data_IF_724331936947
#
_entry.id   IF_724331936947
#
_cell.length_a   1.000
_cell.length_b   1.000
_cell.length_c   1.000
_cell.angle_alpha   90.00
_cell.angle_beta   90.00
_cell.angle_gamma   90.00
#
_symmetry.space_group_name_H-M   'P 1'
#
loop_
_entity.id
_entity.type
_entity.pdbx_description
1 polymer ?
#
# COMPACT_ATOMS: atom_id res chain seq x y z
N UNK A 1 14.59 54.17 67.09
CA UNK A 1 13.30 53.62 66.50
C UNK A 1 13.17 54.46 65.31
N UNK A 2 13.41 53.97 64.23
CA UNK A 2 13.21 54.31 62.89
C UNK A 2 12.41 53.37 62.12
N UNK A 3 11.12 53.57 61.76
CA UNK A 3 10.14 52.57 60.83
C UNK A 3 11.01 52.78 59.51
N UNK A 4 11.74 51.74 58.69
CA UNK A 4 11.82 52.01 57.37
C UNK A 4 10.88 51.27 56.47
N UNK A 5 9.93 52.23 55.74
CA UNK A 5 8.92 51.87 54.99
C UNK A 5 9.99 51.76 53.73
N UNK A 6 9.44 49.90 53.38
CA UNK A 6 9.63 49.22 52.35
C UNK A 6 8.67 48.91 51.41
N UNK A 7 8.99 50.25 50.49
CA UNK A 7 8.15 50.32 49.32
C UNK A 7 8.12 49.37 48.40
N UNK A 8 7.21 48.43 47.78
CA UNK A 8 7.21 47.40 47.60
C UNK A 8 6.43 47.55 46.36
N UNK A 9 7.71 47.82 44.99
CA UNK A 9 7.32 48.07 43.86
C UNK A 9 6.37 46.49 42.93
N UNK A 10 5.20 46.61 43.30
CA UNK A 10 4.90 45.46 42.36
C UNK A 10 5.28 45.91 40.44
N UNK A 11 6.41 45.25 40.13
CA UNK A 11 6.52 45.46 38.62
C UNK A 11 5.45 44.00 38.02
N UNK A 12 4.60 44.59 37.60
CA UNK A 12 3.46 43.88 36.66
C UNK A 12 4.45 43.90 35.30
N UNK A 13 5.01 42.17 35.43
CA UNK A 13 5.48 41.49 34.28
C UNK A 13 4.57 41.45 33.69
N UNK A 14 4.26 42.13 32.26
CA UNK A 14 2.93 42.14 31.35
C UNK A 14 3.89 40.69 30.18
N UNK A 15 4.27 39.20 31.04
CA UNK A 15 4.60 38.43 30.02
C UNK A 15 3.11 38.29 28.74
N UNK A 16 3.08 38.85 28.19
CA UNK A 16 2.62 38.27 26.62
C UNK A 16 3.13 36.89 26.28
N UNK A 17 1.74 36.04 26.34
CA UNK A 17 2.29 34.61 25.58
C UNK A 17 2.67 35.16 24.42
N UNK A 18 3.66 34.95 23.64
CA UNK A 18 3.74 34.97 22.22
C UNK A 18 2.83 33.28 21.73
N UNK A 19 1.88 33.31 21.48
CA UNK A 19 1.25 32.14 20.96
C UNK A 19 1.70 32.58 19.31
N UNK A 20 2.59 31.83 19.45
CA UNK A 20 3.74 31.02 18.00
C UNK A 20 2.16 30.40 17.54
N UNK A 21 1.13 30.78 16.49
CA UNK A 21 0.36 30.70 15.62
C UNK A 21 1.13 29.81 14.46
N UNK A 22 1.34 28.44 15.16
CA UNK A 22 1.75 27.66 14.31
C UNK A 22 0.56 27.48 13.47
N UNK A 23 0.38 28.21 12.26
CA UNK A 23 -0.41 28.21 10.93
C UNK A 23 0.33 26.72 10.64
N UNK A 24 -0.51 25.42 10.88
CA UNK A 24 -0.66 24.43 10.23
C UNK A 24 -1.08 24.66 9.27
N UNK A 25 -0.34 24.99 7.95
CA UNK A 25 -0.84 24.69 6.67
C UNK A 25 -0.99 23.90 6.40
N UNK A 26 -2.17 23.15 6.48
CA UNK A 26 -2.61 21.96 5.65
C UNK A 26 -2.49 21.75 4.31
N UNK A 27 -0.94 21.45 4.20
CA UNK A 27 -0.63 20.81 3.19
C UNK A 27 -1.84 19.63 2.95
N UNK A 28 -3.14 19.51 2.25
CA UNK A 28 -3.75 19.06 1.97
C UNK A 28 -2.71 18.85 0.59
N UNK A 29 -2.38 17.29 0.78
CA UNK A 29 -1.53 16.72 -0.10
C UNK A 29 -3.15 16.10 -0.88
N UNK A 30 -3.42 16.37 -1.59
CA UNK A 30 -3.93 16.26 -2.71
C UNK A 30 -3.45 14.49 -3.31
N UNK A 31 -3.40 13.51 -2.35
CA UNK A 31 -2.90 12.65 -3.04
C UNK A 31 -4.43 12.64 -4.04
N UNK A 32 -3.43 12.04 -5.28
CA UNK A 32 -4.30 11.96 -6.45
C UNK A 32 -5.75 11.15 -6.69
N UNK A 33 -6.72 11.66 -6.38
CA UNK A 33 -7.71 10.91 -6.57
C UNK A 33 -7.32 9.74 -6.75
N UNK A 34 -7.67 8.69 -5.41
CA UNK A 34 -6.92 7.17 -5.80
C UNK A 34 -8.51 6.59 -6.74
N UNK A 35 -7.62 6.34 -8.20
CA UNK A 35 -8.24 5.91 -9.04
C UNK A 35 -9.04 4.88 -8.88
N UNK A 36 -10.54 4.56 -8.51
CA UNK A 36 -10.97 3.20 -7.99
C UNK A 36 -10.98 2.75 -9.15
N UNK A 37 -9.95 2.02 -9.65
CA UNK A 37 -10.44 0.74 -10.28
C UNK A 37 -11.36 0.34 -10.18
N UNK A 38 -12.62 0.09 -10.93
CA UNK A 38 -13.39 -1.16 -10.85
C UNK A 38 -13.08 -2.40 -10.59
N UNK A 39 -13.10 -3.23 -9.96
CA UNK A 39 -12.70 -4.63 -9.81
C UNK A 39 -13.55 -5.08 -10.73
N UNK A 40 -12.60 -6.27 -11.67
CA UNK A 40 -13.62 -7.04 -12.87
C UNK A 40 -14.79 -7.75 -12.10
N UNK A 41 -15.74 -7.50 -12.41
CA UNK A 41 -16.57 -8.43 -12.20
C UNK A 41 -16.83 -9.64 -12.71
N UNK A 42 -16.02 -10.11 -13.81
CA UNK A 42 -16.19 -11.17 -14.60
C UNK A 42 -14.94 -12.14 -13.42
N UNK A 43 -15.58 -13.07 -12.78
CA UNK A 43 -15.26 -14.21 -12.44
C UNK A 43 -14.95 -15.50 -12.60
N UNK A 44 -14.21 -16.29 -12.03
CA UNK A 44 -14.24 -17.67 -12.55
C UNK A 44 -14.09 -18.40 -11.28
N UNK A 45 -15.17 -19.61 -10.65
CA UNK A 45 -14.38 -20.16 -10.07
C UNK A 45 -12.78 -21.42 -10.31
N UNK A 46 -12.13 -21.57 -9.45
CA UNK A 46 -10.99 -22.65 -9.82
C UNK A 46 -11.37 -23.11 -8.63
N UNK A 47 -11.62 -24.51 -9.04
CA UNK A 47 -11.27 -25.99 -8.11
C UNK A 47 -10.20 -26.22 -7.09
N UNK A 48 -10.03 -26.72 -5.81
CA UNK A 48 -9.68 -26.80 -5.20
C UNK A 48 -8.22 -28.19 -5.65
N UNK A 49 -7.29 -28.21 -5.55
CA UNK A 49 -5.90 -29.30 -6.30
C UNK A 49 -4.99 -29.45 -5.04
N UNK A 50 -4.51 -30.35 -5.59
CA UNK A 50 -3.50 -30.61 -4.51
C UNK A 50 -2.21 -29.93 -5.72
N UNK A 51 -0.96 -29.90 -5.11
CA UNK A 51 0.35 -29.11 -5.31
C UNK A 51 1.47 -29.85 -5.66
N UNK A 52 2.04 -30.50 -6.66
CA UNK A 52 3.23 -31.63 -6.54
C UNK A 52 4.05 -31.45 -4.92
N UNK A 53 4.10 -31.08 -4.50
CA UNK A 53 4.21 -30.98 -2.94
C UNK A 53 3.52 -31.84 -1.69
N UNK A 54 2.02 -32.50 -2.19
CA UNK A 54 1.16 -32.58 -1.56
C UNK A 54 -0.04 -31.48 -0.94
N UNK A 55 0.64 -30.76 -1.08
CA UNK A 55 -0.44 -28.91 -0.74
C UNK A 55 -1.10 -29.02 -1.30
N UNK A 56 -2.49 -29.07 -0.41
CA UNK A 56 -3.80 -28.74 -0.84
C UNK A 56 -4.51 -27.46 -1.01
N UNK A 57 -4.28 -26.94 -2.20
CA UNK A 57 -5.46 -25.37 -2.53
C UNK A 57 -6.71 -25.53 -2.55
N UNK A 58 -6.87 -24.92 -1.47
CA UNK A 58 -8.80 -24.83 -1.55
C UNK A 58 -8.93 -24.10 -2.88
N UNK A 59 -10.46 -24.58 -3.81
CA UNK A 59 -11.14 -23.62 -4.10
C UNK A 59 -11.85 -21.94 -4.14
N UNK A 60 -11.14 -21.62 -5.05
CA UNK A 60 -11.25 -20.23 -4.91
C UNK A 60 -12.02 -19.21 -6.01
N UNK A 61 -12.49 -18.24 -5.91
CA UNK A 61 -13.06 -16.87 -7.12
C UNK A 61 -11.80 -16.28 -7.58
N UNK A 62 -11.49 -16.59 -8.85
CA UNK A 62 -9.96 -15.56 -8.90
C UNK A 62 -11.10 -14.77 -10.74
N UNK A 63 -10.29 -13.62 -10.75
CA UNK A 63 -10.85 -12.28 -11.79
C UNK A 63 -10.16 -13.59 -13.35
N UNK A 64 -11.61 -12.98 -14.37
CA UNK A 64 -10.95 -14.07 -15.79
C UNK A 64 -9.41 -12.93 -16.23
N UNK A 65 -8.69 -13.49 -16.66
CA UNK A 65 -7.18 -12.99 -17.14
C UNK A 65 -7.75 -12.01 -18.42
N UNK A 66 -6.96 -10.80 -18.01
CA UNK A 66 -7.25 -9.73 -19.62
C UNK A 66 -5.65 -9.69 -19.64
N UNK A 67 -5.63 -8.12 -20.42
CA UNK A 67 -3.93 -7.68 -20.50
C UNK A 67 -3.80 -6.91 -19.28
N UNK A 68 -4.04 -6.95 -18.23
CA UNK A 68 -4.12 -6.16 -16.99
C UNK A 68 -4.32 -6.87 -16.17
N UNK A 69 -3.45 -6.68 -14.91
CA UNK A 69 -3.63 -6.80 -13.18
C UNK A 69 -5.10 -5.83 -12.46
N UNK A 70 -4.93 -4.52 -13.10
CA UNK A 70 -5.29 -3.45 -12.64
C UNK A 70 -7.06 -3.46 -11.70
N UNK A 71 -7.69 -4.77 -12.13
CA UNK A 71 -8.83 -4.97 -11.93
C UNK A 71 -8.82 -5.90 -11.32
N UNK A 72 -7.84 -7.01 -11.05
CA UNK A 72 -7.59 -8.12 -10.43
C UNK A 72 -7.78 -8.00 -8.92
N UNK A 73 -8.56 -9.09 -8.18
CA UNK A 73 -9.02 -9.27 -6.87
C UNK A 73 -7.55 -9.40 -5.94
N UNK A 74 -6.22 -9.69 -6.73
CA UNK A 74 -5.49 -9.85 -6.33
C UNK A 74 -4.16 -8.60 -6.15
N UNK A 75 -4.63 -7.52 -7.04
CA UNK A 75 -3.75 -6.46 -6.78
C UNK A 75 -4.47 -5.35 -5.54
N UNK A 76 -3.45 -4.99 -5.43
CA UNK A 76 -3.43 -3.56 -4.36
C UNK A 76 -4.48 -2.99 -4.36
N UNK A 77 -5.36 -2.46 -3.26
CA UNK A 77 -6.72 -1.35 -4.00
C UNK A 77 -7.84 -2.30 -4.38
N UNK A 78 -8.03 -3.40 -4.68
CA UNK A 78 -8.59 -4.16 -4.95
C UNK A 78 -9.34 -4.97 -3.41
N UNK A 79 -10.30 -5.55 -3.90
CA UNK A 79 -11.20 -6.29 -3.05
C UNK A 79 -11.63 -7.65 -3.70
N UNK A 80 -11.46 -8.50 -3.25
CA UNK A 80 -12.20 -10.00 -3.73
C UNK A 80 -13.80 -10.15 -2.91
N UNK A 81 -15.00 -9.79 -3.73
CA UNK A 81 -16.38 -9.80 -3.80
C UNK A 81 -16.94 -10.59 -2.87
N UNK A 82 -15.73 -11.81 -3.35
CA UNK A 82 -16.72 -13.32 -2.67
C UNK A 82 -16.10 -13.79 -1.40
N UNK A 83 -15.03 -13.65 -0.55
CA UNK A 83 -14.52 -13.61 0.52
C UNK A 83 -13.76 -12.38 1.06
N UNK A 84 -14.36 -11.45 0.54
CA UNK A 84 -14.05 -9.60 1.49
C UNK A 84 -12.31 -10.07 1.63
N UNK A 85 -11.27 -10.52 1.21
CA UNK A 85 -10.02 -10.29 1.69
C UNK A 85 -9.13 -9.18 0.09
N UNK A 86 -8.36 -8.46 0.36
CA UNK A 86 -7.95 -7.33 0.09
C UNK A 86 -6.81 -7.55 -0.93
N UNK A 87 -6.64 -7.41 -2.00
CA UNK A 87 -5.46 -7.73 -3.02
C UNK A 87 -4.06 -6.60 -2.19
N UNK A 88 -2.84 -7.49 -2.64
CA UNK A 88 -1.42 -6.99 -1.87
C UNK A 88 -0.53 -6.65 -3.23
N UNK A 89 -1.04 -7.63 -4.63
CA UNK A 89 -0.08 -7.36 -5.41
C UNK A 89 0.23 -5.97 -6.47
N UNK A 90 1.22 -5.51 -6.48
CA UNK A 90 1.79 -4.12 -7.12
C UNK A 90 0.91 -4.42 -9.00
N UNK A 91 0.46 -3.16 -8.76
CA UNK A 91 -0.48 -3.07 -10.26
C UNK A 91 0.76 -2.83 -11.45
N UNK A 92 0.65 -3.50 -11.89
CA UNK A 92 1.21 -3.36 -13.05
C UNK A 92 1.31 -1.78 -13.77
N UNK A 93 2.69 -1.14 -14.37
CA UNK A 93 3.90 -0.27 -14.54
C UNK A 93 3.46 0.88 -13.42
N UNK A 94 3.08 0.63 -12.48
CA UNK A 94 3.49 1.26 -10.67
C UNK A 94 4.81 1.29 -10.32
N UNK A 95 5.15 2.27 -9.61
CA UNK A 95 6.56 2.22 -9.13
C UNK A 95 6.43 1.24 -8.15
N UNK A 96 4.70 0.60 -7.35
CA UNK A 96 5.43 -0.82 -6.28
C UNK A 96 5.99 -1.88 -7.65
N UNK A 97 5.57 -2.07 -9.13
CA UNK A 97 5.87 -3.13 -9.94
C UNK A 97 7.15 -2.94 -10.05
N UNK A 98 7.80 -1.60 -10.30
CA UNK A 98 9.08 -1.82 -10.17
C UNK A 98 10.36 -1.86 -9.48
N UNK A 99 9.46 -1.93 -7.93
CA UNK A 99 10.29 -2.50 -7.03
C UNK A 99 9.83 -3.81 -6.61
N UNK A 100 8.86 -4.48 -7.74
CA UNK A 100 8.49 -5.70 -7.04
C UNK A 100 9.57 -6.72 -7.14
N UNK A 101 10.81 -7.66 -6.63
CA UNK A 101 11.25 -8.24 -6.48
C UNK A 101 12.71 -7.93 -6.75
N UNK A 102 13.23 -6.20 -6.19
CA UNK A 102 14.09 -5.41 -5.61
C UNK A 102 15.05 -6.58 -5.11
N UNK A 103 16.15 -6.44 -5.73
CA UNK A 103 17.50 -7.15 -5.62
C UNK A 103 17.23 -8.87 -6.00
N UNK A 104 16.68 -9.54 -6.80
CA UNK A 104 16.56 -10.63 -7.39
C UNK A 104 16.50 -10.51 -8.95
N UNK A 105 17.50 -11.82 -8.84
CA UNK A 105 17.52 -12.07 -10.35
C UNK A 105 16.20 -12.16 -11.19
N UNK A 106 15.72 -11.15 -12.24
CA UNK A 106 14.70 -11.30 -12.79
C UNK A 106 14.92 -12.00 -13.78
N UNK A 107 14.13 -13.28 -14.65
CA UNK A 107 14.17 -13.49 -15.28
C UNK A 107 12.97 -14.04 -16.45
N UNK A 108 12.96 -14.27 -17.73
CA UNK A 108 11.96 -13.75 -18.52
C UNK A 108 11.67 -15.39 -18.69
N UNK A 109 10.53 -15.99 -18.58
CA UNK A 109 10.20 -17.14 -19.08
C UNK A 109 9.08 -17.38 -20.58
N UNK A 110 9.29 -18.47 -21.20
CA UNK A 110 8.85 -18.45 -22.67
C UNK A 110 7.76 -18.16 -23.05
N UNK A 111 6.69 -17.60 -22.19
CA UNK A 111 5.59 -16.51 -22.58
C UNK A 111 5.72 -15.25 -22.22
N UNK A 112 6.67 -14.72 -21.94
CA UNK A 112 7.45 -13.43 -21.71
C UNK A 112 6.97 -12.95 -20.70
N UNK A 113 6.34 -13.65 -19.85
CA UNK A 113 6.50 -13.23 -18.42
C UNK A 113 7.59 -13.33 -17.69
N UNK A 114 8.00 -12.24 -16.99
CA UNK A 114 8.92 -11.59 -15.90
C UNK A 114 8.50 -12.59 -14.64
N UNK A 115 9.79 -13.27 -13.95
CA UNK A 115 9.40 -13.98 -12.46
C UNK A 115 10.89 -14.07 -11.80
N UNK A 116 11.22 -14.34 -10.72
CA UNK A 116 12.27 -14.45 -9.89
C UNK A 116 12.07 -15.69 -9.43
N UNK A 117 13.50 -16.49 -8.67
CA UNK A 117 13.03 -17.60 -8.05
C UNK A 117 12.98 -16.99 -6.42
N UNK A 118 12.34 -17.19 -5.47
CA UNK A 118 12.10 -16.53 -4.29
C UNK A 118 12.76 -18.23 -3.38
N UNK A 119 13.41 -17.63 -1.82
CA UNK A 119 13.87 -18.34 -0.73
C UNK A 119 13.48 -19.97 -0.78
N UNK A 120 12.07 -20.25 -1.19
CA UNK A 120 11.31 -21.13 -1.27
C UNK A 120 11.48 -22.01 -2.78
N UNK A 121 12.35 -21.47 -3.25
CA UNK A 121 12.73 -22.42 -5.00
C UNK A 121 11.53 -22.19 -5.50
N UNK A 122 10.38 -21.20 -5.65
CA UNK A 122 9.46 -21.00 -6.31
C UNK A 122 9.17 -19.96 -6.99
N UNK A 123 8.72 -20.15 -8.72
CA UNK A 123 8.89 -18.85 -9.46
C UNK A 123 7.69 -18.24 -8.58
N UNK A 124 8.08 -16.59 -8.80
CA UNK A 124 7.03 -15.67 -8.54
C UNK A 124 7.53 -14.77 -9.44
N UNK A 125 5.94 -14.56 -10.21
CA UNK A 125 5.78 -13.33 -11.79
C UNK A 125 5.68 -12.07 -10.56
N UNK A 126 6.58 -11.17 -11.28
CA UNK A 126 6.58 -9.97 -11.45
C UNK A 126 5.04 -9.24 -12.07
N UNK A 127 4.78 -8.35 -11.57
CA UNK A 127 3.72 -7.33 -12.24
C UNK A 127 4.65 -6.97 -13.50
N UNK A 128 3.65 -6.25 -14.78
CA UNK A 128 3.99 -5.86 -16.29
C UNK A 128 5.11 -4.56 -15.43
N UNK A 129 6.40 -3.90 -15.74
CA UNK A 129 6.87 -2.95 -15.88
C UNK A 129 7.15 -1.85 -17.26
N UNK A 130 6.90 -2.42 -18.50
CA UNK A 130 7.16 -1.67 -19.75
C UNK A 130 5.99 -2.45 -20.20
#
# INVERSE_FOLDING_TARGET
MKKSLIVLAIMAMLSIPCFAQFSSSSYRSTCPTSISYSTNSSARYQQGYFRSNGTYVRGHYKTRINGTNHDNYSTRGNRNSFTGSRGSRARDYSVGAYNYGRGMSIRTGSRGGQYYINSRGNKTYVPKRH
#
